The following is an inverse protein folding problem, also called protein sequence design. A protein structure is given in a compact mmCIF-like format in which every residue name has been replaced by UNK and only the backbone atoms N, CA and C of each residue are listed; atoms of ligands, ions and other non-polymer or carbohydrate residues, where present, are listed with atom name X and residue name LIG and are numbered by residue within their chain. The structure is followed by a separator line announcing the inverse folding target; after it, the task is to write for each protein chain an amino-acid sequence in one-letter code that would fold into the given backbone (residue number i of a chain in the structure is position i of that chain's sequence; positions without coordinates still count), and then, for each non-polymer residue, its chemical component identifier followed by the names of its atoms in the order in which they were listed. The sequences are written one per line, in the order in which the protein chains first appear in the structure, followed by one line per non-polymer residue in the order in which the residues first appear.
data_IF_000955074561
#
_entry.id   IF_000955074561
#
_cell.length_a   1.000
_cell.length_b   1.000
_cell.length_c   1.000
_cell.angle_alpha   90.00
_cell.angle_beta   90.00
_cell.angle_gamma   90.00
#
_symmetry.space_group_name_H-M   'P 1'
#
loop_
_entity.id
_entity.type
_entity.pdbx_description
1 polymer ?
#
# COMPACT_ATOMS: atom_id res chain seq x y z
N UNK A 1 26.28 -4.76 -27.19
CA UNK A 1 25.90 -4.14 -26.46
C UNK A 1 25.17 -2.83 -26.28
N UNK A 2 24.02 -2.98 -26.90
CA UNK A 2 22.92 -1.46 -27.73
C UNK A 2 23.11 -0.72 -26.24
N UNK A 3 23.75 0.56 -26.97
CA UNK A 3 23.63 1.46 -26.14
C UNK A 3 22.78 1.99 -24.96
N UNK A 4 22.26 2.00 -23.95
CA UNK A 4 20.99 2.39 -23.26
C UNK A 4 21.21 3.98 -23.71
N UNK A 5 20.44 4.37 -24.12
CA UNK A 5 20.21 5.91 -24.59
C UNK A 5 20.68 6.36 -22.98
N UNK A 6 21.88 7.68 -23.04
CA UNK A 6 22.18 8.38 -21.69
C UNK A 6 21.10 9.42 -21.21
N UNK A 7 20.31 9.02 -19.94
CA UNK A 7 19.17 10.16 -19.65
C UNK A 7 20.06 11.16 -19.50
N UNK A 8 19.17 12.08 -20.22
CA UNK A 8 19.68 13.96 -20.42
C UNK A 8 17.93 14.45 -19.25
N UNK A 9 18.15 14.77 -18.79
CA UNK A 9 17.02 16.01 -17.97
C UNK A 9 16.78 16.97 -19.12
N UNK A 10 15.63 17.50 -18.77
CA UNK A 10 15.06 18.34 -20.04
C UNK A 10 15.58 19.64 -19.16
N UNK A 11 16.11 20.60 -19.54
CA UNK A 11 16.28 22.18 -19.24
C UNK A 11 15.34 22.14 -18.69
N UNK A 12 15.82 23.17 -16.88
CA UNK A 12 14.58 23.98 -16.20
C UNK A 12 14.07 23.04 -15.56
N UNK A 13 13.91 21.77 -16.04
CA UNK A 13 13.38 20.30 -14.71
C UNK A 13 13.95 20.50 -13.32
N UNK A 14 13.25 20.07 -12.23
CA UNK A 14 13.57 19.87 -11.28
C UNK A 14 14.88 18.93 -10.92
N UNK A 15 14.78 17.87 -12.12
CA UNK A 15 16.23 17.09 -11.95
C UNK A 15 17.30 18.09 -12.71
N UNK A 16 17.46 18.76 -13.74
CA UNK A 16 18.26 19.84 -14.47
C UNK A 16 18.62 20.47 -13.36
N UNK A 17 18.04 21.14 -12.49
CA UNK A 17 18.58 22.62 -11.51
C UNK A 17 19.17 21.56 -10.44
N UNK A 18 18.55 20.49 -10.03
CA UNK A 18 19.35 19.84 -8.70
C UNK A 18 21.02 19.44 -9.44
N UNK A 19 20.84 18.74 -10.44
CA UNK A 19 22.15 18.19 -11.05
C UNK A 19 22.67 19.88 -11.56
N UNK A 20 22.64 20.86 -11.45
CA UNK A 20 23.27 21.83 -12.14
C UNK A 20 23.86 22.18 -10.51
N UNK A 21 23.26 22.21 -9.28
CA UNK A 21 23.85 22.32 -8.11
C UNK A 21 24.21 21.92 -7.78
N UNK A 22 23.92 20.22 -7.36
CA UNK A 22 25.23 19.38 -7.30
C UNK A 22 26.46 19.78 -8.14
N UNK A 23 26.58 19.85 -9.63
CA UNK A 23 27.76 20.31 -10.06
C UNK A 23 28.49 21.57 -9.60
N UNK A 24 27.74 22.18 -9.06
CA UNK A 24 28.67 23.98 -8.71
C UNK A 24 29.60 23.51 -7.38
N UNK A 25 29.19 22.15 -6.82
CA UNK A 25 29.27 22.04 -5.42
C UNK A 25 30.68 21.21 -5.25
N UNK A 26 31.83 21.24 -4.40
CA UNK A 26 33.09 20.51 -3.94
C UNK A 26 33.10 18.91 -4.20
N UNK A 27 33.55 18.41 -4.78
CA UNK A 27 33.49 16.72 -5.32
C UNK A 27 33.10 16.18 -3.81
N UNK A 28 32.31 14.76 -4.28
CA UNK A 28 31.99 14.37 -2.67
C UNK A 28 30.73 14.90 -1.76
N UNK A 29 30.54 16.56 -2.25
CA UNK A 29 29.85 17.43 -1.18
C UNK A 29 28.04 16.51 -1.31
N UNK A 30 27.60 16.12 -0.17
CA UNK A 30 26.29 16.05 -0.39
C UNK A 30 25.55 16.79 -0.12
N UNK A 31 23.78 16.79 -0.39
CA UNK A 31 23.14 18.01 0.39
C UNK A 31 21.87 16.91 0.67
N UNK A 32 20.90 17.25 1.74
CA UNK A 32 19.61 16.71 1.75
C UNK A 32 18.99 17.48 1.00
N UNK A 33 18.18 16.49 1.31
CA UNK A 33 16.47 17.05 0.70
C UNK A 33 15.68 18.12 0.68
N UNK A 34 16.13 18.91 2.06
CA UNK A 34 15.86 19.90 2.28
C UNK A 34 16.11 20.91 2.24
N UNK A 35 17.85 21.05 2.01
CA UNK A 35 18.89 22.18 1.53
C UNK A 35 18.63 22.19 0.02
N UNK A 36 18.33 20.85 -0.79
CA UNK A 36 17.85 21.21 -2.17
C UNK A 36 16.90 21.88 -2.13
N UNK A 37 15.35 21.00 -2.08
CA UNK A 37 14.07 22.07 -1.87
C UNK A 37 14.14 23.67 -1.77
N UNK A 38 14.79 23.80 -0.72
CA UNK A 38 15.21 25.35 -0.37
C UNK A 38 15.80 26.19 -1.74
N UNK A 39 16.65 25.24 -2.11
CA UNK A 39 17.99 26.14 -3.73
C UNK A 39 16.77 25.86 -4.17
N UNK A 40 16.15 24.91 -4.58
CA UNK A 40 15.04 25.00 -5.91
C UNK A 40 13.85 25.83 -6.02
N UNK A 41 13.37 26.34 -4.74
CA UNK A 41 11.73 26.71 -3.98
C UNK A 41 10.93 25.61 -4.23
N UNK A 42 10.90 24.14 -4.28
CA UNK A 42 9.81 23.13 -4.47
C UNK A 42 9.81 22.29 -2.66
N UNK A 43 9.00 22.03 -2.98
CA UNK A 43 8.54 21.08 -1.75
C UNK A 43 9.34 19.68 -1.90
N UNK A 44 9.58 19.56 -0.30
CA UNK A 44 10.83 18.20 -0.44
C UNK A 44 10.11 16.75 -0.72
N UNK A 45 8.72 16.79 -0.73
CA UNK A 45 8.25 15.37 -1.28
C UNK A 45 7.60 15.58 -2.72
N UNK A 46 7.72 16.49 -3.44
CA UNK A 46 8.26 16.56 -4.62
C UNK A 46 9.36 16.59 -5.47
N UNK A 47 10.60 16.95 -4.97
CA UNK A 47 11.66 16.49 -5.17
C UNK A 47 11.87 15.19 -5.09
N UNK A 48 11.84 14.44 -4.13
CA UNK A 48 12.25 13.04 -4.22
C UNK A 48 11.85 12.37 -4.91
N UNK A 49 10.57 12.69 -5.31
CA UNK A 49 9.80 11.60 -6.77
C UNK A 49 10.44 12.09 -7.81
N UNK A 50 10.90 13.06 -8.19
CA UNK A 50 11.29 13.50 -9.32
C UNK A 50 12.82 13.32 -9.87
N UNK A 51 13.56 12.84 -8.80
CA UNK A 51 14.95 12.13 -8.28
C UNK A 51 15.05 10.80 -8.45
N UNK A 52 13.86 10.36 -8.54
CA UNK A 52 13.59 8.62 -8.66
C UNK A 52 14.50 8.37 -10.09
N UNK A 53 13.76 9.04 -11.26
CA UNK A 53 14.57 8.58 -12.39
C UNK A 53 15.64 9.07 -12.82
N UNK A 54 16.72 10.20 -12.63
CA UNK A 54 18.12 10.55 -12.62
C UNK A 54 19.08 9.05 -11.68
N UNK A 55 18.43 9.02 -10.69
CA UNK A 55 19.10 7.80 -9.55
C UNK A 55 19.03 6.65 -10.22
N UNK A 56 18.12 6.09 -10.92
CA UNK A 56 17.96 4.69 -11.39
C UNK A 56 18.82 4.92 -12.32
N UNK A 57 19.07 6.06 -13.11
CA UNK A 57 20.25 6.56 -14.24
C UNK A 57 21.46 6.33 -13.89
N UNK A 58 21.66 6.41 -12.76
CA UNK A 58 23.26 6.69 -12.27
C UNK A 58 23.52 7.90 -12.44
N UNK A 59 22.91 9.04 -12.88
CA UNK A 59 22.93 10.27 -12.71
C UNK A 59 23.36 10.97 -11.00
N UNK A 60 22.24 10.59 -10.63
CA UNK A 60 22.40 10.62 -9.18
C UNK A 60 22.53 9.55 -7.90
N UNK A 61 23.55 10.08 -6.62
CA UNK A 61 23.00 9.18 -5.53
C UNK A 61 22.66 9.25 -4.77
N UNK A 62 21.51 8.42 -4.00
CA UNK A 62 20.79 8.92 -2.50
C UNK A 62 21.87 8.00 -1.17
N UNK A 63 22.26 8.70 -0.35
CA UNK A 63 22.52 7.89 1.05
C UNK A 63 21.81 8.34 1.84
N UNK A 64 21.11 7.67 2.87
CA UNK A 64 20.27 8.12 4.27
C UNK A 64 21.31 8.19 5.08
N UNK A 65 21.34 9.13 5.93
CA UNK A 65 22.27 9.45 7.21
C UNK A 65 21.20 9.64 8.06
N UNK A 66 21.71 8.45 9.39
CA UNK A 66 20.30 8.82 10.64
C UNK A 66 19.34 8.11 10.35
N UNK A 67 19.24 7.21 9.49
CA UNK A 67 18.08 6.65 9.26
C UNK A 67 16.67 7.31 9.11
N UNK A 68 16.77 8.76 8.73
CA UNK A 68 15.94 9.69 8.47
C UNK A 68 15.97 10.94 7.20
N UNK A 69 16.96 11.22 7.00
CA UNK A 69 17.68 11.88 6.09
C UNK A 69 18.28 11.76 5.08
N UNK A 70 17.64 11.98 3.64
CA UNK A 70 18.07 11.44 2.60
C UNK A 70 19.09 12.23 1.99
N UNK A 71 20.06 12.21 1.58
CA UNK A 71 21.54 13.24 1.37
C UNK A 71 21.49 12.36 -0.29
N UNK A 72 21.97 13.59 -0.99
CA UNK A 72 22.16 13.53 -2.35
C UNK A 72 23.03 14.06 -3.17
N UNK A 73 23.64 13.41 -3.77
CA UNK A 73 25.09 13.33 -4.80
C UNK A 73 25.22 13.19 -6.08
N UNK A 74 26.11 13.50 -6.90
CA UNK A 74 26.47 13.21 -8.19
C UNK A 74 26.56 11.64 -7.97
N UNK A 75 25.71 10.68 -8.98
CA UNK A 75 26.18 9.49 -9.21
C UNK A 75 27.08 9.60 -10.25
N UNK A 76 28.09 8.30 -10.39
CA UNK A 76 29.29 7.75 -11.43
C UNK A 76 28.82 7.63 -12.91
N UNK A 77 27.46 7.50 -13.49
CA UNK A 77 26.82 7.21 -14.37
C UNK A 77 26.91 5.36 -14.70
N UNK A 78 27.01 5.06 -13.51
CA UNK A 78 26.69 3.46 -13.30
C UNK A 78 25.25 3.34 -13.16
N UNK A 79 24.18 2.75 -13.69
CA UNK A 79 23.33 2.42 -13.65
C UNK A 79 23.02 1.51 -12.13
N UNK A 80 22.50 2.05 -11.56
CA UNK A 80 21.78 1.38 -10.21
C UNK A 80 21.00 0.06 -11.00
N UNK A 81 21.60 -1.07 -11.15
CA UNK A 81 21.09 -2.28 -11.15
C UNK A 81 19.74 -2.08 -9.57
N UNK A 82 18.66 -2.03 -9.98
CA UNK A 82 17.79 -2.57 -8.84
C UNK A 82 18.11 -3.91 -8.71
N UNK A 83 19.32 -4.10 -7.47
CA UNK A 83 19.36 -4.79 -6.63
C UNK A 83 17.65 -4.81 -5.96
N UNK A 84 16.50 -5.57 -6.08
CA UNK A 84 15.97 -5.73 -5.80
C UNK A 84 15.88 -5.39 -4.25
N UNK A 85 15.01 -4.16 -4.49
CA UNK A 85 14.98 -3.56 -2.49
C UNK A 85 14.39 -4.80 -1.86
N UNK A 86 15.45 -5.32 -1.12
CA UNK A 86 15.08 -6.27 -0.27
C UNK A 86 15.10 -6.10 0.86
N UNK A 87 14.31 -4.98 0.82
CA UNK A 87 12.90 -4.53 1.38
C UNK A 87 12.14 -5.13 1.33
N UNK A 88 12.14 -6.07 1.79
CA UNK A 88 11.69 -7.20 3.34
C UNK A 88 10.30 -5.71 3.86
N UNK A 89 9.47 -6.13 2.94
CA UNK A 89 8.09 -5.41 3.62
C UNK A 89 8.01 -5.35 4.99
N UNK A 90 8.69 -4.39 5.76
CA UNK A 90 8.82 -3.18 6.34
C UNK A 90 7.50 -2.22 5.74
N UNK A 91 6.61 -2.84 5.52
CA UNK A 91 5.15 -2.71 5.93
C UNK A 91 5.17 -2.57 7.35
N UNK A 92 6.15 -0.66 7.61
CA UNK A 92 5.95 -0.22 9.19
C UNK A 92 4.55 -0.99 9.49
N UNK A 93 4.50 -1.51 10.45
CA UNK A 93 3.54 -1.98 11.28
C UNK A 93 2.20 -0.66 11.17
N UNK A 94 1.37 -0.65 10.47
CA UNK A 94 0.28 0.64 10.25
C UNK A 94 0.43 0.82 11.48
N UNK A 95 0.93 2.07 11.79
CA UNK A 95 1.11 2.83 13.19
C UNK A 95 -0.37 2.60 13.77
N UNK A 96 -0.86 1.91 14.83
CA UNK A 96 -2.14 1.91 15.75
C UNK A 96 -2.73 3.31 15.48
N UNK A 97 -3.68 3.94 15.00
CA UNK A 97 -3.86 5.19 14.76
C UNK A 97 -3.59 5.70 16.08
N UNK A 98 -2.95 6.61 16.01
CA UNK A 98 -2.42 7.21 17.17
C UNK A 98 -3.46 8.33 17.77
N UNK A 99 -4.01 7.99 18.61
CA UNK A 99 -5.21 8.64 19.12
C UNK A 99 -4.48 9.91 19.98
N UNK A 100 -4.64 11.06 18.79
CA UNK A 100 -3.84 12.37 18.41
C UNK A 100 -3.26 12.67 17.64
N UNK A 101 -3.09 12.06 16.38
CA UNK A 101 -2.32 12.63 15.19
C UNK A 101 -3.60 13.80 14.97
N UNK A 102 -2.31 14.50 14.12
CA UNK A 102 -2.88 15.78 13.90
C UNK A 102 -3.90 15.58 12.74
N UNK A 103 -5.22 16.27 12.87
CA UNK A 103 -6.20 16.36 11.64
C UNK A 103 -5.26 16.60 10.42
N UNK A 104 -5.77 15.66 9.71
CA UNK A 104 -4.93 15.85 8.02
C UNK A 104 -5.70 16.72 7.50
N UNK A 105 -5.34 18.08 7.58
CA UNK A 105 -5.33 19.03 6.30
C UNK A 105 -4.94 19.32 5.39
N UNK A 106 -5.70 18.94 4.25
CA UNK A 106 -5.59 19.15 2.69
C UNK A 106 -4.93 20.37 2.41
N UNK A 107 -4.06 20.11 1.66
CA UNK A 107 -3.45 22.03 1.50
C UNK A 107 -4.17 22.63 0.01
N UNK A 108 -4.69 23.82 0.66
CA UNK A 108 -5.63 24.41 -0.10
C UNK A 108 -5.20 24.41 -1.88
N UNK A 109 -6.08 23.75 -2.84
CA UNK A 109 -6.11 23.82 -4.49
C UNK A 109 -5.20 22.55 -4.68
N UNK A 110 -4.87 21.26 -3.32
CA UNK A 110 -4.30 20.21 -4.13
C UNK A 110 -5.78 19.18 -4.46
N UNK A 111 -5.30 17.99 -5.17
CA UNK A 111 -6.25 17.43 -5.96
C UNK A 111 -7.21 16.69 -4.58
N UNK A 112 -6.73 16.67 -3.43
CA UNK A 112 -6.93 15.82 -2.62
C UNK A 112 -8.10 16.85 -1.98
N UNK A 113 -7.39 18.03 -1.74
CA UNK A 113 -8.34 19.08 -1.42
C UNK A 113 -10.01 19.10 -1.92
N UNK A 114 -9.76 19.58 -3.64
CA UNK A 114 -10.50 19.59 -4.31
C UNK A 114 -11.64 18.18 -4.28
N UNK A 115 -11.16 17.32 -4.23
CA UNK A 115 -12.07 16.19 -3.92
C UNK A 115 -12.39 15.75 -2.82
N UNK A 116 -11.61 16.24 -1.76
CA UNK A 116 -12.76 16.04 -0.16
C UNK A 116 -13.59 17.19 -0.35
N UNK A 117 -13.73 17.99 -1.22
CA UNK A 117 -14.38 19.23 -1.45
C UNK A 117 -15.88 18.83 -1.92
N UNK A 118 -15.36 18.27 -3.13
CA UNK A 118 -16.54 17.40 -3.98
C UNK A 118 -17.50 16.40 -2.85
N UNK A 119 -16.87 15.57 -2.28
CA UNK A 119 -17.25 14.58 -1.52
C UNK A 119 -17.75 15.24 -0.28
N UNK A 120 -17.90 16.53 0.14
CA UNK A 120 -18.25 17.31 1.28
C UNK A 120 -19.47 17.83 0.99
N UNK A 121 -20.02 18.26 -0.42
CA UNK A 121 -21.30 18.89 -1.44
C UNK A 121 -22.08 17.63 -1.33
N UNK A 122 -21.69 16.52 -1.35
CA UNK A 122 -22.37 15.26 -1.57
C UNK A 122 -23.69 14.86 -0.61
N UNK A 123 -24.87 14.62 -0.25
CA UNK A 123 -25.74 13.68 0.71
C UNK A 123 -24.70 13.00 1.68
N UNK A 124 -25.19 12.87 2.90
CA UNK A 124 -24.54 11.74 3.93
C UNK A 124 -24.92 10.61 3.34
N UNK A 125 -23.80 9.50 3.12
CA UNK A 125 -23.73 8.17 2.89
C UNK A 125 -24.08 8.22 1.30
N UNK A 126 -23.91 9.22 0.64
CA UNK A 126 -23.83 9.46 -0.97
C UNK A 126 -22.27 9.14 -1.53
N UNK A 127 -21.78 7.98 -2.10
CA UNK A 127 -20.81 7.81 -3.00
C UNK A 127 -20.68 8.23 -4.16
N UNK A 128 -19.18 8.67 -4.98
CA UNK A 128 -18.94 8.81 -6.41
C UNK A 128 -18.33 7.74 -6.72
N UNK A 129 -18.56 6.68 -7.59
CA UNK A 129 -17.47 6.13 -8.77
C UNK A 129 -15.70 7.09 -8.79
N UNK A 130 -14.67 6.52 -9.07
CA UNK A 130 -13.34 7.09 -9.30
C UNK A 130 -13.42 7.78 -10.33
N UNK A 131 -14.46 7.58 -11.34
CA UNK A 131 -14.89 7.99 -12.93
C UNK A 131 -15.21 9.36 -12.42
N UNK A 132 -16.45 9.58 -11.98
CA UNK A 132 -17.59 10.68 -11.19
C UNK A 132 -16.73 11.79 -10.76
N UNK A 133 -15.64 10.98 -10.04
CA UNK A 133 -14.92 11.76 -8.60
C UNK A 133 -13.55 13.10 -9.87
N UNK A 134 -13.50 11.93 -10.65
CA UNK A 134 -11.81 12.50 -11.71
C UNK A 134 -12.74 13.65 -12.58
N UNK A 135 -13.79 13.73 -13.13
CA UNK A 135 -14.77 14.08 -13.98
C UNK A 135 -15.03 15.75 -13.36
N UNK A 136 -15.48 15.56 -11.41
CA UNK A 136 -15.99 16.79 -11.65
C UNK A 136 -14.71 17.63 -10.68
N UNK A 137 -13.32 17.26 -10.68
CA UNK A 137 -12.09 17.46 -10.15
C UNK A 137 -11.52 18.13 -10.89
N UNK A 138 -11.25 17.60 -12.96
CA UNK A 138 -10.89 18.06 -13.55
C UNK A 138 -9.48 17.51 -13.51
N UNK A 139 -8.84 15.89 -12.88
CA UNK A 139 -7.87 15.18 -12.88
C UNK A 139 -8.19 14.01 -13.87
N UNK A 140 -6.79 13.00 -14.13
CA UNK A 140 -6.82 11.67 -14.68
C UNK A 140 -7.40 10.78 -13.35
N UNK A 141 -7.75 9.95 -14.21
CA UNK A 141 -8.02 8.72 -12.82
C UNK A 141 -6.89 7.97 -12.33
N UNK A 142 -5.60 8.17 -12.39
CA UNK A 142 -4.35 7.49 -12.30
C UNK A 142 -4.13 8.34 -10.91
N UNK A 143 -4.57 9.37 -11.23
CA UNK A 143 -4.02 10.53 -9.97
C UNK A 143 -4.78 10.32 -9.05
N UNK A 144 -5.92 9.48 -8.47
CA UNK A 144 -7.27 10.22 -7.49
C UNK A 144 -7.04 8.66 -6.30
N UNK A 145 -5.99 7.50 -6.72
CA UNK A 145 -6.18 6.80 -5.41
C UNK A 145 -4.46 7.65 -4.87
N UNK A 146 -3.81 7.85 -5.42
CA UNK A 146 -2.66 8.94 -4.78
C UNK A 146 -3.12 9.91 -4.18
N UNK A 147 -3.73 10.89 -4.91
CA UNK A 147 -4.24 11.77 -4.03
C UNK A 147 -4.94 11.89 -2.77
N UNK A 148 -5.67 10.67 -2.84
CA UNK A 148 -6.72 10.22 -1.62
C UNK A 148 -5.84 9.41 -0.59
N UNK A 149 -5.00 8.92 -0.81
CA UNK A 149 -4.29 7.72 0.07
C UNK A 149 -4.16 8.22 1.35
N UNK A 150 -3.68 9.45 1.64
CA UNK A 150 -3.61 10.52 2.77
C UNK A 150 -5.18 10.86 3.33
N UNK A 151 -6.33 10.86 3.06
CA UNK A 151 -7.57 11.55 3.09
C UNK A 151 -7.94 9.86 4.27
N UNK A 152 -7.84 8.51 3.34
CA UNK A 152 -8.18 7.59 3.35
C UNK A 152 -7.58 6.90 5.07
N UNK A 153 -5.98 7.24 4.91
CA UNK A 153 -5.71 6.76 6.15
C UNK A 153 -5.85 7.53 7.25
N UNK A 154 -6.30 8.76 7.07
CA UNK A 154 -7.14 10.01 8.43
C UNK A 154 -8.22 9.44 8.76
N UNK A 155 -9.22 8.75 7.57
CA UNK A 155 -10.77 8.44 7.95
C UNK A 155 -11.47 8.92 7.50
N UNK A 156 -10.91 10.12 6.58
CA UNK A 156 -11.75 11.62 6.02
C UNK A 156 -12.27 11.02 4.81
N UNK A 157 -11.91 9.72 4.34
CA UNK A 157 -12.83 9.23 2.71
C UNK A 157 -12.33 7.96 3.18
N UNK A 158 -13.96 6.99 2.86
CA UNK A 158 -14.03 5.94 2.70
C UNK A 158 -14.21 5.29 1.46
N UNK A 159 -13.27 4.05 0.97
CA UNK A 159 -13.21 3.63 -0.68
C UNK A 159 -14.05 2.07 -0.18
N UNK A 160 -15.00 2.01 -1.53
CA UNK A 160 -15.38 0.63 -1.61
C UNK A 160 -15.09 -0.11 -2.70
N UNK A 161 -14.88 -1.04 -3.34
CA UNK A 161 -14.58 -1.84 -4.64
C UNK A 161 -16.25 -2.29 -4.53
N UNK A 162 -16.85 -1.96 -6.22
CA UNK A 162 -17.88 -3.05 -6.59
C UNK A 162 -17.61 -3.43 -7.90
N UNK A 163 -18.32 -4.81 -8.30
CA UNK A 163 -18.12 -4.79 -9.35
C UNK A 163 -18.99 -4.37 -10.22
N UNK A 164 -18.90 -3.76 -11.28
CA UNK A 164 -19.67 -2.86 -12.21
C UNK A 164 -19.16 -3.44 -13.55
N UNK A 165 -20.88 -3.86 -14.30
CA UNK A 165 -20.49 -4.61 -15.79
C UNK A 165 -18.77 -5.40 -15.91
N UNK A 166 -18.72 -6.17 -14.72
CA UNK A 166 -17.47 -7.53 -14.88
C UNK A 166 -16.08 -6.60 -14.49
N UNK A 167 -16.21 -5.27 -14.54
CA UNK A 167 -14.72 -4.62 -13.91
C UNK A 167 -15.15 -4.15 -12.03
N UNK A 168 -13.94 -4.11 -11.64
CA UNK A 168 -13.98 -3.18 -9.83
C UNK A 168 -13.99 -2.16 -10.10
N UNK A 169 -14.42 -1.32 -9.82
CA UNK A 169 -14.83 0.00 -9.77
C UNK A 169 -15.05 0.91 -8.01
N UNK A 170 -13.94 1.36 -7.77
CA UNK A 170 -13.74 2.15 -6.41
C UNK A 170 -14.73 3.23 -6.32
N UNK A 171 -15.53 3.57 -5.37
CA UNK A 171 -16.49 4.21 -4.62
C UNK A 171 -15.95 5.15 -3.94
N UNK A 172 -15.97 6.30 -3.77
CA UNK A 172 -15.64 6.78 -2.81
C UNK A 172 -16.30 7.58 -2.04
N UNK A 173 -16.53 8.27 -0.65
CA UNK A 173 -17.37 8.72 -0.13
C UNK A 173 -17.01 9.36 1.19
N UNK A 174 -17.26 10.76 1.90
CA UNK A 174 -16.83 10.91 3.41
C UNK A 174 -17.08 9.54 4.46
N UNK A 175 -15.50 9.46 4.99
CA UNK A 175 -15.62 8.93 5.84
C UNK A 175 -16.41 9.61 7.23
N UNK A 176 -17.23 8.95 8.34
CA UNK A 176 -17.65 9.42 9.53
C UNK A 176 -16.49 9.49 10.51
N UNK A 177 -15.89 10.60 11.09
CA UNK A 177 -15.10 10.74 12.02
C UNK A 177 -15.15 10.31 13.27
N UNK A 178 -15.64 9.04 13.52
CA UNK A 178 -15.58 7.88 14.51
C UNK A 178 -16.17 6.64 14.24
N UNK A 179 -16.26 6.23 12.72
CA UNK A 179 -15.91 4.97 12.17
C UNK A 179 -14.42 4.89 11.32
N UNK A 180 -13.64 4.27 12.29
CA UNK A 180 -12.11 3.91 11.63
C UNK A 180 -12.95 2.63 11.17
N UNK A 181 -12.51 2.35 9.60
CA UNK A 181 -12.78 1.25 9.10
C UNK A 181 -11.93 -0.09 9.73
N UNK A 182 -12.58 -0.39 10.99
CA UNK A 182 -12.30 -1.69 11.20
C UNK A 182 -13.25 -2.30 10.32
N UNK A 183 -12.55 -3.38 9.98
CA UNK A 183 -13.08 -3.98 8.84
C UNK A 183 -14.77 -5.08 8.81
N UNK A 184 -15.40 -4.73 8.46
CA UNK A 184 -16.95 -5.16 8.79
C UNK A 184 -16.80 -6.64 8.38
N UNK A 185 -16.21 -6.79 9.30
CA UNK A 185 -16.07 -8.47 9.02
C UNK A 185 -15.97 -9.05 10.81
N UNK A 186 -17.02 -8.48 11.76
CA UNK A 186 -17.83 -9.12 12.60
C UNK A 186 -18.86 -9.57 12.61
N UNK A 187 -19.32 -10.72 11.52
CA UNK A 187 -20.05 -11.33 11.92
C UNK A 187 -19.59 -12.14 13.44
N UNK A 188 -20.50 -12.43 14.50
CA UNK A 188 -20.47 -13.39 15.60
C UNK A 188 -20.39 -14.48 14.89
N UNK A 189 -18.80 -14.82 14.55
CA UNK A 189 -19.16 -16.44 14.24
C UNK A 189 -18.60 -16.66 15.69
N UNK A 190 -19.71 -18.35 16.00
CA UNK A 190 -19.35 -19.10 17.20
C UNK A 190 -18.23 -19.61 17.12
N UNK A 191 -17.18 -19.61 17.99
CA UNK A 191 -15.77 -19.96 18.02
C UNK A 191 -16.15 -22.03 17.74
N UNK A 192 -15.61 -22.09 16.53
CA UNK A 192 -15.69 -23.69 16.55
C UNK A 192 -14.19 -23.94 17.87
N UNK A 193 -14.70 -24.58 18.39
CA UNK A 193 -13.18 -25.06 19.28
C UNK A 193 -12.22 -25.21 18.47
N UNK A 194 -11.07 -24.51 18.87
CA UNK A 194 -9.97 -24.96 18.36
C UNK A 194 -9.62 -26.12 18.45
N UNK A 195 -9.62 -26.89 19.49
CA UNK A 195 -8.90 -28.11 19.60
C UNK A 195 -9.89 -29.32 19.12
N UNK A 196 -10.79 -28.82 18.55
CA UNK A 196 -11.58 -30.01 17.56
C UNK A 196 -11.09 -29.82 16.06
N UNK A 197 -10.83 -28.57 15.79
CA UNK A 197 -10.33 -28.25 13.95
C UNK A 197 -9.04 -29.02 13.98
N UNK A 198 -7.98 -28.46 15.31
CA UNK A 198 -6.64 -29.11 15.27
C UNK A 198 -6.78 -30.76 15.39
N UNK A 199 -7.51 -31.29 16.22
CA UNK A 199 -7.76 -32.87 16.17
C UNK A 199 -8.22 -33.76 14.66
N UNK A 200 -9.16 -32.79 14.50
CA UNK A 200 -9.55 -33.34 13.19
C UNK A 200 -8.36 -33.65 11.64
N UNK A 201 -7.58 -31.92 12.05
CA UNK A 201 -6.71 -31.99 10.66
C UNK A 201 -5.36 -32.77 11.00
N UNK A 202 -5.26 -33.50 12.06
CA UNK A 202 -4.10 -34.56 12.82
C UNK A 202 -4.55 -35.81 12.13
N UNK A 203 -5.77 -36.41 12.33
CA UNK A 203 -6.24 -37.60 11.90
C UNK A 203 -6.04 -37.74 10.48
N UNK A 204 -6.21 -36.49 9.76
CA UNK A 204 -5.79 -36.82 8.14
C UNK A 204 -4.24 -36.66 7.50
N UNK A 205 -3.40 -36.29 7.94
CA UNK A 205 -2.41 -36.19 7.69
C UNK A 205 -1.47 -37.71 8.81
N UNK A 206 -1.88 -38.25 8.76
CA UNK A 206 -1.18 -39.86 9.12
C UNK A 206 -0.07 -40.12 8.44
N UNK A 207 1.18 -39.57 8.96
CA UNK A 207 2.64 -39.60 8.26
C UNK A 207 3.45 -38.93 8.98
N UNK A 208 3.63 -39.10 10.32
CA UNK A 208 5.01 -38.88 11.58
C UNK A 208 5.64 -37.57 11.16
N UNK A 209 4.94 -36.66 11.53
CA UNK A 209 5.47 -35.85 12.31
C UNK A 209 4.59 -34.80 13.15
N UNK A 210 5.09 -34.75 14.49
CA UNK A 210 4.47 -33.52 15.31
C UNK A 210 3.97 -32.46 14.99
N UNK A 211 3.03 -32.06 14.61
CA UNK A 211 2.33 -30.34 13.92
C UNK A 211 1.94 -30.00 15.33
N UNK A 212 2.75 -29.27 16.51
CA UNK A 212 2.28 -27.58 16.95
C UNK A 212 1.58 -27.06 15.51
N UNK A 213 0.48 -26.66 15.94
CA UNK A 213 -0.43 -25.62 15.09
C UNK A 213 -0.25 -24.02 15.47
N UNK A 214 1.13 -23.56 15.41
CA UNK A 214 2.03 -22.13 15.46
C UNK A 214 1.75 -21.43 13.97
N UNK A 215 1.12 -22.19 13.00
CA UNK A 215 1.52 -21.77 11.51
C UNK A 215 0.47 -21.88 10.61
N UNK A 216 -0.79 -22.37 10.92
CA UNK A 216 -2.10 -22.72 10.10
C UNK A 216 -2.80 -21.40 10.43
N UNK A 217 -2.85 -20.44 9.43
CA UNK A 217 -4.01 -19.66 8.82
C UNK A 217 -5.71 -20.10 8.26
N UNK A 218 -6.08 -19.95 8.28
CA UNK A 218 -8.00 -19.91 7.61
C UNK A 218 -8.40 -18.48 7.93
N UNK A 219 -8.94 -18.29 6.99
CA UNK A 219 -10.00 -17.34 6.37
C UNK A 219 -11.16 -17.49 5.51
N UNK A 220 -12.57 -17.39 5.88
CA UNK A 220 -13.58 -17.31 4.90
C UNK A 220 -13.69 -16.29 4.31
N UNK A 221 -13.81 -16.42 2.91
CA UNK A 221 -13.80 -15.40 1.80
C UNK A 221 -15.57 -15.24 1.47
N UNK A 222 -15.56 -13.91 1.09
CA UNK A 222 -16.86 -13.42 1.00
C UNK A 222 -17.97 -14.17 -0.13
N UNK A 223 -17.18 -14.74 -1.25
CA UNK A 223 -17.72 -15.88 -2.12
C UNK A 223 -17.82 -17.38 -1.70
N UNK A 224 -17.58 -17.48 -0.52
CA UNK A 224 -18.04 -18.87 0.23
C UNK A 224 -16.70 -19.51 -0.10
N UNK A 225 -15.29 -19.57 -0.33
CA UNK A 225 -14.55 -20.25 -0.68
C UNK A 225 -13.34 -20.08 0.54
N UNK A 226 -13.05 -21.04 0.81
CA UNK A 226 -12.05 -20.89 2.07
C UNK A 226 -10.86 -21.19 1.89
N UNK A 227 -9.74 -20.21 2.43
CA UNK A 227 -8.44 -19.78 2.53
C UNK A 227 -7.73 -20.50 3.56
N UNK A 228 -6.94 -21.25 3.23
CA UNK A 228 -5.66 -22.21 4.06
C UNK A 228 -5.14 -21.69 3.85
N UNK A 229 -3.76 -21.03 4.78
CA UNK A 229 -2.23 -20.76 4.56
C UNK A 229 -1.72 -21.47 6.18
N UNK A 230 -0.62 -22.53 5.14
CA UNK A 230 0.21 -23.54 5.98
C UNK A 230 1.41 -22.90 5.62
N UNK A 231 2.46 -22.04 6.92
CA UNK A 231 3.63 -21.66 6.38
C UNK A 231 3.68 -20.76 4.75
N UNK A 232 4.09 -21.19 3.50
CA UNK A 232 4.35 -20.18 2.49
C UNK A 232 3.18 -20.72 1.64
N UNK A 233 2.45 -21.61 2.11
CA UNK A 233 1.56 -22.46 1.20
C UNK A 233 -0.23 -21.40 1.40
N UNK A 234 -0.63 -21.31 0.04
CA UNK A 234 -1.57 -20.61 0.17
C UNK A 234 -2.43 -21.57 -0.55
N UNK A 235 -3.70 -22.27 0.01
CA UNK A 235 -4.81 -23.14 -0.53
C UNK A 235 -6.03 -22.44 -0.39
N UNK A 236 -6.69 -22.67 -2.07
CA UNK A 236 -7.85 -22.35 -2.07
C UNK A 236 -9.02 -22.79 -1.95
N UNK A 237 -10.07 -23.45 -1.43
CA UNK A 237 -11.06 -24.31 -0.93
C UNK A 237 -12.23 -23.65 -1.76
N UNK A 238 -12.96 -24.36 -2.89
CA UNK A 238 -14.31 -23.91 -3.15
C UNK A 238 -15.27 -24.09 -2.13
N UNK A 239 -16.23 -23.88 -2.50
CA UNK A 239 -17.69 -23.66 -1.52
C UNK A 239 -17.38 -25.46 -0.99
N UNK A 240 -17.85 -26.29 -2.33
CA UNK A 240 -18.04 -27.58 -2.56
C UNK A 240 -16.94 -28.35 -1.88
N UNK A 241 -15.63 -28.35 -1.74
CA UNK A 241 -14.61 -28.54 -1.48
C UNK A 241 -14.25 -27.82 0.05
N UNK A 242 -15.06 -27.19 0.74
CA UNK A 242 -14.80 -26.84 1.69
C UNK A 242 -15.80 -27.82 2.92
N UNK A 243 -16.98 -27.38 1.71
CA UNK A 243 -18.15 -28.36 2.37
C UNK A 243 -18.05 -29.88 2.93
N UNK A 244 -16.96 -30.94 1.76
CA UNK A 244 -16.77 -32.04 1.64
C UNK A 244 -15.68 -32.03 2.98
N UNK A 245 -14.96 -30.77 3.04
CA UNK A 245 -13.75 -31.08 4.03
C UNK A 245 -14.30 -31.32 5.54
N UNK A 246 -15.33 -29.96 5.90
CA UNK A 246 -16.46 -30.10 6.86
C UNK A 246 -16.81 -31.62 7.01
N UNK A 247 -17.25 -32.23 6.27
CA UNK A 247 -18.41 -33.70 6.21
C UNK A 247 -16.89 -34.49 6.51
N UNK A 248 -15.81 -34.55 6.28
CA UNK A 248 -14.94 -35.59 6.73
C UNK A 248 -14.39 -35.18 7.76
N UNK A 249 -14.41 -34.03 8.11
CA UNK A 249 -14.14 -33.76 9.56
C UNK A 249 -14.93 -34.15 10.69
N UNK A 250 -16.60 -34.02 10.42
CA UNK A 250 -17.50 -34.17 11.21
C UNK A 250 -17.39 -36.15 11.25
N UNK A 251 -17.09 -36.62 10.54
CA UNK A 251 -17.43 -38.51 10.19
C UNK A 251 -15.90 -39.01 11.31
N UNK A 252 -14.69 -38.45 11.52
CA UNK A 252 -14.03 -38.79 12.41
C UNK A 252 -14.54 -38.57 14.20
N UNK A 253 -15.09 -39.94 14.14
CA UNK A 253 -15.34 -40.37 15.74
C UNK A 253 -14.02 -39.96 16.53
N UNK A 254 -14.08 -38.75 17.66
CA UNK A 254 -13.40 -38.78 18.80
C UNK A 254 -13.27 -40.00 19.69
N UNK A 255 -12.54 -41.15 19.56
CA UNK A 255 -12.15 -42.28 20.60
C UNK A 255 -11.32 -41.17 21.35
N UNK A 256 -11.67 -41.08 22.70
CA UNK A 256 -10.50 -40.80 23.93
C UNK A 256 -9.54 -41.75 23.87
#
# INVERSE_FOLDING_TARGET
MRGAKAYKPLPGSIPARVIEILQALPEGKELSTAELADMIDQPPDTLVQCLQLPRRRGMLQARRSGGRVLLWSLGDGDMLVDEEDDGDGDTLPVPPAVPGSRAYVPRRGSQAWQALKVLRALPPGAELSSVELCERIGVPRSAIATALAMPRRCGLVKVRTRLYRGRQVAFWSLGDAGEQDGDASQSEARPVDRDVFAYALRQQFDGGATVTVEHLNCALLADGCLLLEVDDMRMRLSREQREHLVHSLASVEVRP
#
